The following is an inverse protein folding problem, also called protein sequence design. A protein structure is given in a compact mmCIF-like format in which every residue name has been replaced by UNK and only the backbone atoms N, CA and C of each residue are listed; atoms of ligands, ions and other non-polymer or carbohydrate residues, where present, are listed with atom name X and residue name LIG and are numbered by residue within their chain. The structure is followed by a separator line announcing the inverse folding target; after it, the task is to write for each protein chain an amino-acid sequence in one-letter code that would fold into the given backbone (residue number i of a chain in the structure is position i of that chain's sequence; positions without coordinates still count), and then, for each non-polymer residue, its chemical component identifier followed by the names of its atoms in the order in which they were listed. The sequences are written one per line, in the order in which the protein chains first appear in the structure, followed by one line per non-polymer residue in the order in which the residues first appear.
data_IF_287961767678
#
_entry.id   IF_287961767678
#
_cell.length_a   1.000
_cell.length_b   1.000
_cell.length_c   1.000
_cell.angle_alpha   90.00
_cell.angle_beta   90.00
_cell.angle_gamma   90.00
#
_symmetry.space_group_name_H-M   'P 1'
#
loop_
_entity.id
_entity.type
_entity.pdbx_description
1 polymer ?
#
# COMPACT_ATOMS: atom_id res chain seq x y z
N UNK A 1 49.02 -45.26 -27.07
CA UNK A 1 47.55 -45.65 -26.51
C UNK A 1 47.45 -45.52 -25.12
N UNK A 2 47.63 -44.67 -24.07
CA UNK A 2 47.95 -44.54 -23.07
C UNK A 2 47.31 -43.47 -22.18
N UNK A 3 47.25 -42.25 -23.16
CA UNK A 3 47.29 -40.49 -22.22
C UNK A 3 45.83 -40.40 -22.21
N UNK A 4 44.95 -41.25 -23.13
CA UNK A 4 43.44 -40.72 -23.27
C UNK A 4 42.53 -41.63 -21.46
N UNK A 5 43.18 -42.37 -20.74
CA UNK A 5 42.60 -43.31 -19.73
C UNK A 5 42.81 -42.25 -18.67
N UNK A 6 43.75 -41.01 -18.34
CA UNK A 6 44.52 -40.15 -17.40
C UNK A 6 43.60 -38.75 -17.51
N UNK A 7 42.80 -38.52 -18.51
CA UNK A 7 41.73 -37.37 -18.77
C UNK A 7 40.74 -38.09 -18.13
N UNK A 8 40.23 -38.86 -18.41
CA UNK A 8 38.74 -39.48 -17.77
C UNK A 8 38.67 -39.32 -16.14
N UNK A 9 39.86 -39.64 -15.45
CA UNK A 9 40.40 -39.75 -13.84
C UNK A 9 39.52 -38.02 -13.30
N UNK A 10 40.42 -37.08 -14.00
CA UNK A 10 40.36 -35.96 -13.57
C UNK A 10 39.43 -34.85 -13.61
N UNK A 11 38.39 -35.31 -14.36
CA UNK A 11 37.20 -34.50 -14.22
C UNK A 11 36.40 -35.21 -13.54
N UNK A 12 35.71 -36.33 -13.05
CA UNK A 12 35.31 -36.73 -12.19
C UNK A 12 35.42 -36.01 -10.73
N UNK A 13 36.73 -35.33 -10.41
CA UNK A 13 37.16 -35.17 -9.08
C UNK A 13 36.58 -34.02 -9.07
N UNK A 14 36.68 -33.02 -10.12
CA UNK A 14 36.26 -31.50 -10.09
C UNK A 14 34.51 -31.78 -10.45
N UNK A 15 33.64 -32.37 -10.65
CA UNK A 15 32.23 -32.39 -10.25
C UNK A 15 32.05 -32.85 -9.20
N UNK A 16 32.61 -33.23 -8.35
CA UNK A 16 31.96 -33.54 -6.92
C UNK A 16 32.52 -32.32 -5.91
N UNK A 17 33.52 -31.59 -6.37
CA UNK A 17 33.19 -30.27 -5.73
C UNK A 17 32.23 -29.25 -5.81
N UNK A 18 31.84 -29.29 -6.81
CA UNK A 18 30.65 -27.95 -7.34
C UNK A 18 29.42 -28.09 -6.86
N UNK A 19 28.96 -29.86 -6.07
CA UNK A 19 27.72 -30.05 -5.37
C UNK A 19 27.75 -29.68 -3.89
N UNK A 20 29.22 -29.90 -3.20
CA UNK A 20 28.85 -28.90 -2.10
C UNK A 20 28.98 -27.57 -1.92
N UNK A 21 29.13 -26.79 -2.66
CA UNK A 21 28.67 -25.38 -2.95
C UNK A 21 28.05 -24.91 -2.51
N UNK A 22 27.02 -25.96 -3.10
CA UNK A 22 25.43 -25.36 -3.12
C UNK A 22 24.39 -25.48 -1.83
N UNK A 23 25.07 -26.53 -1.13
CA UNK A 23 23.98 -26.68 0.09
C UNK A 23 24.22 -25.35 1.43
N UNK A 24 25.29 -24.79 0.79
CA UNK A 24 25.09 -23.70 2.36
C UNK A 24 24.72 -22.10 1.81
N UNK A 25 23.71 -22.52 0.71
CA UNK A 25 23.25 -20.82 0.40
C UNK A 25 22.05 -21.06 0.17
N UNK A 26 20.72 -22.49 0.10
CA UNK A 26 19.58 -22.57 0.65
C UNK A 26 19.21 -22.96 2.01
N UNK A 27 20.09 -22.13 3.00
CA UNK A 27 19.67 -21.99 4.73
C UNK A 27 19.59 -20.38 4.77
N UNK A 28 19.34 -19.62 4.43
CA UNK A 28 20.22 -18.16 5.02
C UNK A 28 18.20 -17.02 4.16
N UNK A 29 17.85 -17.81 3.30
CA UNK A 29 16.71 -16.99 2.22
C UNK A 29 15.19 -17.34 2.61
N UNK A 30 15.07 -18.14 3.79
CA UNK A 30 13.63 -18.54 3.72
C UNK A 30 13.59 -18.27 5.45
N UNK A 31 13.94 -17.22 6.32
CA UNK A 31 13.54 -16.42 7.05
C UNK A 31 13.03 -15.28 7.42
N UNK A 32 13.00 -14.53 6.03
CA UNK A 32 12.87 -13.00 6.04
C UNK A 32 11.63 -12.79 5.30
N UNK A 33 10.64 -13.89 6.10
CA UNK A 33 8.91 -13.83 5.58
C UNK A 33 8.42 -13.32 6.48
N UNK A 34 7.96 -12.20 6.92
CA UNK A 34 6.72 -11.23 7.67
C UNK A 34 7.02 -11.90 9.05
N UNK A 35 7.94 -11.35 9.81
CA UNK A 35 7.56 -11.47 10.83
C UNK A 35 7.66 -10.03 11.90
N UNK A 36 6.06 -9.42 11.31
CA UNK A 36 5.95 -8.24 11.24
C UNK A 36 6.10 -7.75 13.07
N UNK A 37 7.59 -7.09 13.38
CA UNK A 37 7.65 -7.23 14.78
C UNK A 37 6.23 -6.13 15.19
N UNK A 38 6.24 -6.67 16.59
CA UNK A 38 4.88 -6.17 17.69
C UNK A 38 5.09 -4.32 17.41
N UNK A 39 6.80 -3.76 17.29
CA UNK A 39 6.95 -2.56 16.72
C UNK A 39 6.39 -2.22 15.45
N UNK A 40 6.61 -2.90 15.06
CA UNK A 40 5.95 -2.32 13.12
C UNK A 40 4.56 -2.28 13.31
N UNK A 41 3.83 -3.37 14.23
CA UNK A 41 2.72 -3.14 14.11
C UNK A 41 2.14 -1.84 14.88
N UNK A 42 2.95 -1.36 15.65
CA UNK A 42 2.52 -0.20 16.59
C UNK A 42 2.56 1.10 15.77
N UNK A 43 4.07 1.14 15.08
CA UNK A 43 4.12 2.31 14.31
C UNK A 43 3.21 2.19 13.36
N UNK A 44 2.38 1.37 12.36
CA UNK A 44 1.84 1.47 11.75
C UNK A 44 0.05 2.10 11.99
N UNK A 45 -0.25 1.12 13.24
CA UNK A 45 -1.64 1.45 14.09
C UNK A 45 -1.01 3.63 14.29
N UNK A 46 -0.09 3.71 14.61
CA UNK A 46 0.31 5.37 14.94
C UNK A 46 0.18 5.86 13.91
N UNK A 47 0.83 5.72 12.56
CA UNK A 47 0.31 6.39 11.20
C UNK A 47 -1.09 6.26 10.71
N UNK A 48 -1.53 5.15 11.15
CA UNK A 48 -2.96 5.45 10.95
C UNK A 48 -3.98 6.47 11.60
N UNK A 49 -3.92 6.57 12.45
CA UNK A 49 -3.94 7.69 13.40
C UNK A 49 -3.95 9.04 13.25
N UNK A 50 -2.69 9.12 12.53
CA UNK A 50 -1.83 10.68 11.84
C UNK A 50 -2.86 10.82 10.75
N UNK A 51 -3.27 9.85 9.86
CA UNK A 51 -3.77 10.05 8.54
C UNK A 51 -5.06 10.29 8.58
N UNK A 52 -5.71 9.23 9.48
CA UNK A 52 -7.16 10.05 10.28
C UNK A 52 -7.11 11.43 10.63
N UNK A 53 -6.43 11.83 11.96
CA UNK A 53 -6.74 13.28 11.92
C UNK A 53 -6.92 14.10 10.99
N UNK A 54 -5.50 13.96 9.74
CA UNK A 54 -5.32 14.78 8.73
C UNK A 54 -6.03 14.86 7.96
N UNK A 55 -6.72 13.53 7.51
CA UNK A 55 -8.39 13.73 6.96
C UNK A 55 -9.37 14.03 6.94
N UNK A 56 -9.49 14.29 8.26
CA UNK A 56 -10.29 14.99 9.45
C UNK A 56 -10.26 16.09 9.19
N UNK A 57 -9.25 17.05 8.76
CA UNK A 57 -9.08 18.30 9.44
C UNK A 57 -9.88 19.06 8.47
N UNK A 58 -9.75 20.33 8.33
CA UNK A 58 -10.87 21.36 7.50
C UNK A 58 -9.96 21.75 6.43
N UNK A 59 -8.63 21.50 6.35
CA UNK A 59 -7.48 22.30 5.95
C UNK A 59 -7.20 21.60 5.04
N UNK A 60 -7.04 21.94 3.43
CA UNK A 60 -7.08 21.49 2.30
C UNK A 60 -5.26 20.44 2.57
N UNK A 61 -4.38 21.63 2.90
CA UNK A 61 -3.01 21.18 2.75
C UNK A 61 -3.15 19.91 3.71
N UNK A 62 -3.40 19.75 4.45
CA UNK A 62 -4.01 18.49 5.96
C UNK A 62 -4.03 16.89 4.44
N UNK A 63 -5.37 17.70 4.02
CA UNK A 63 -5.91 16.43 2.83
C UNK A 63 -4.98 15.64 1.97
N UNK A 64 -4.49 17.04 1.35
CA UNK A 64 -3.44 16.43 0.43
C UNK A 64 -1.89 15.55 1.33
N UNK A 65 -1.18 16.17 2.08
CA UNK A 65 -0.63 15.14 3.66
C UNK A 65 -1.20 14.13 3.34
N UNK A 66 -2.56 13.92 3.91
CA UNK A 66 -3.10 12.37 4.42
C UNK A 66 -2.77 11.92 2.93
N UNK A 67 -3.65 12.02 1.52
CA UNK A 67 -3.23 11.42 0.18
C UNK A 67 -2.25 11.08 0.14
N UNK A 68 -0.87 11.82 0.29
CA UNK A 68 0.08 11.01 0.06
C UNK A 68 0.27 10.23 1.36
N UNK A 69 0.37 9.83 2.13
CA UNK A 69 0.54 8.90 3.21
C UNK A 69 -0.28 7.43 3.29
N UNK A 70 -1.16 7.65 2.61
CA UNK A 70 -2.37 6.97 2.34
C UNK A 70 -1.73 6.28 0.39
N UNK A 71 -1.13 6.90 -0.23
CA UNK A 71 -0.71 6.29 -1.76
C UNK A 71 0.45 5.63 -1.43
N UNK A 72 1.31 5.93 -0.42
CA UNK A 72 2.48 5.45 -0.26
C UNK A 72 2.32 4.24 0.84
N UNK A 73 1.27 4.12 1.53
CA UNK A 73 0.77 2.89 2.31
C UNK A 73 0.47 2.29 1.46
N UNK A 74 -0.38 2.34 0.38
CA UNK A 74 -0.76 1.18 -0.79
C UNK A 74 -0.14 0.92 -1.31
N UNK A 75 0.39 1.55 -1.85
CA UNK A 75 2.02 1.30 -3.22
C UNK A 75 2.62 0.41 -2.37
N UNK A 76 3.15 -0.18 -0.63
CA UNK A 76 3.59 -0.42 -0.11
C UNK A 76 3.14 -1.94 0.26
N UNK A 77 1.86 -1.99 -0.38
CA UNK A 77 0.72 -3.48 -0.28
C UNK A 77 0.03 -2.97 0.95
N UNK A 78 0.10 -2.31 2.16
CA UNK A 78 -0.49 -2.07 3.24
C UNK A 78 -1.79 -1.61 2.84
N UNK A 79 -2.85 -2.23 3.18
CA UNK A 79 -4.63 -1.65 3.82
C UNK A 79 -4.97 -1.82 5.03
N UNK A 80 -5.73 -0.73 5.60
CA UNK A 80 -6.27 -1.25 6.69
C UNK A 80 -7.88 -0.83 6.85
N UNK A 81 -8.48 -0.78 7.56
CA UNK A 81 -10.08 -0.45 8.22
C UNK A 81 -10.03 0.84 7.96
N UNK A 82 -8.83 1.66 9.07
CA UNK A 82 -8.69 2.77 9.20
C UNK A 82 -8.36 3.69 8.29
N UNK A 83 -7.76 3.35 7.35
CA UNK A 83 -7.01 3.67 5.93
C UNK A 83 -8.10 3.93 4.84
N UNK A 84 -9.23 3.07 4.94
CA UNK A 84 -10.27 2.51 3.69
C UNK A 84 -11.39 3.77 4.48
N UNK A 85 -11.69 3.87 5.87
CA UNK A 85 -12.46 4.98 6.44
C UNK A 85 -11.57 6.34 5.85
N UNK A 86 -10.41 6.60 6.05
CA UNK A 86 -9.43 7.90 5.68
C UNK A 86 -10.39 8.29 4.33
N UNK A 87 -10.02 7.22 3.84
CA UNK A 87 -10.23 7.51 2.14
C UNK A 87 -11.48 7.64 1.64
N UNK A 88 -12.70 6.79 2.42
CA UNK A 88 -13.53 7.12 2.19
C UNK A 88 -14.50 8.19 2.70
N UNK A 89 -13.97 8.79 3.78
CA UNK A 89 -13.83 10.55 3.94
C UNK A 89 -13.76 11.50 2.82
N UNK A 90 -12.43 11.24 2.49
CA UNK A 90 -11.81 12.42 1.65
C UNK A 90 -13.30 12.16 0.64
N UNK A 91 -13.00 11.09 -0.15
CA UNK A 91 -13.67 10.51 -1.53
C UNK A 91 -15.30 11.12 -1.37
N UNK A 92 -15.76 11.41 0.51
CA UNK A 92 -16.92 12.17 0.51
C UNK A 92 -16.74 13.66 0.57
N UNK A 93 -15.84 13.84 0.46
CA UNK A 93 -15.59 15.56 1.13
C UNK A 93 -16.67 16.68 -0.19
N UNK A 94 -17.22 17.64 1.08
CA UNK A 94 -17.86 18.28 0.18
C UNK A 94 -19.26 17.76 -0.38
N UNK A 95 -19.71 16.34 -0.46
CA UNK A 95 -20.32 15.76 -0.73
C UNK A 95 -21.42 15.44 0.28
N UNK A 96 -20.81 13.91 1.01
CA UNK A 96 -21.25 13.47 1.94
C UNK A 96 -21.35 14.49 3.48
N UNK A 97 -19.89 14.59 3.80
CA UNK A 97 -19.20 15.58 4.59
C UNK A 97 -19.38 16.98 4.01
N UNK A 98 -20.24 18.35 4.63
CA UNK A 98 -20.33 20.11 4.08
C UNK A 98 -20.00 20.34 5.10
N UNK A 99 -18.72 20.80 5.22
CA UNK A 99 -18.70 22.04 5.72
C UNK A 99 -19.23 23.36 5.14
N UNK A 100 -19.91 24.35 5.85
CA UNK A 100 -20.71 25.54 5.60
C UNK A 100 -20.44 26.65 6.35
N UNK A 101 -19.90 27.87 5.52
CA UNK A 101 -19.77 29.43 6.18
C UNK A 101 -21.04 30.24 5.32
N UNK A 102 -21.37 30.69 6.32
CA UNK A 102 -22.46 31.83 5.41
C UNK A 102 -22.74 31.04 4.23
N UNK A 103 -23.78 29.40 3.82
CA UNK A 103 -24.28 29.23 3.23
C UNK A 103 -23.54 28.59 2.18
N UNK A 104 -22.05 28.76 2.04
CA UNK A 104 -20.86 28.44 1.10
C UNK A 104 -20.70 27.23 1.68
N UNK A 105 -20.35 25.99 0.37
CA UNK A 105 -19.51 25.14 1.31
C UNK A 105 -18.56 25.10 0.88
N UNK A 106 -17.51 24.89 1.96
CA UNK A 106 -15.95 25.49 2.22
C UNK A 106 -14.83 24.49 1.83
N UNK A 107 -15.75 23.06 2.37
CA UNK A 107 -14.87 21.61 1.96
C UNK A 107 -15.08 21.02 0.31
N UNK A 108 -15.81 22.04 -0.78
CA UNK A 108 -15.63 21.08 -2.20
C UNK A 108 -14.29 21.54 -2.78
N UNK A 109 -13.73 20.01 -2.68
CA UNK A 109 -12.16 19.55 -3.68
C UNK A 109 -12.33 18.48 -3.70
N UNK A 110 -12.73 18.94 -5.18
CA UNK A 110 -13.19 17.56 -6.29
C UNK A 110 -11.93 16.94 -6.28
N UNK A 111 -10.75 17.30 -6.95
CA UNK A 111 -9.42 16.62 -6.80
C UNK A 111 -8.54 15.89 -5.46
N UNK A 112 -9.48 16.20 -4.77
CA UNK A 112 -9.13 15.41 -3.28
C UNK A 112 -9.84 14.42 -3.61
N UNK A 113 -10.89 14.54 -3.74
CA UNK A 113 -11.86 13.53 -4.19
C UNK A 113 -11.49 12.50 -5.04
N UNK A 114 -11.22 12.79 -6.11
CA UNK A 114 -10.90 12.48 -7.73
C UNK A 114 -9.49 11.24 -7.11
N UNK A 115 -8.80 12.10 -6.21
CA UNK A 115 -7.28 11.22 -6.20
C UNK A 115 -7.77 10.01 -4.63
N UNK A 116 -8.86 10.20 -4.38
CA UNK A 116 -8.91 9.32 -2.90
C UNK A 116 -9.63 8.04 -3.56
N UNK A 117 -11.09 8.65 -4.83
CA UNK A 117 -11.33 7.57 -5.20
C UNK A 117 -10.67 6.77 -6.26
N UNK A 118 -9.57 7.00 -6.94
CA UNK A 118 -8.53 6.48 -7.39
C UNK A 118 -7.88 5.54 -6.31
N UNK A 119 -7.21 5.95 -5.26
CA UNK A 119 -6.82 4.90 -4.12
C UNK A 119 -7.93 4.13 -3.74
N UNK A 120 -9.12 4.16 -3.43
CA UNK A 120 -10.29 3.70 -2.99
C UNK A 120 -10.68 2.02 -4.19
N UNK A 121 -10.44 2.20 -5.21
CA UNK A 121 -10.03 1.86 -6.43
C UNK A 121 -8.85 0.79 -6.56
N UNK A 122 -7.91 1.01 -5.53
CA UNK A 122 -6.64 -0.07 -5.47
C UNK A 122 -6.99 -0.87 -4.46
N UNK A 123 -7.81 -0.59 -3.68
CA UNK A 123 -8.29 -1.34 -2.41
C UNK A 123 -9.48 -2.41 -2.46
N UNK A 124 -9.66 -3.75 -2.87
CA UNK A 124 -10.54 -4.56 -3.31
C UNK A 124 -11.53 -5.25 -1.99
N UNK A 125 -11.89 -4.08 -1.69
CA UNK A 125 -13.33 -4.44 -0.15
C UNK A 125 -14.56 -4.04 -0.85
N UNK A 126 -15.68 -4.58 -0.02
CA UNK A 126 -16.98 -4.39 -0.14
C UNK A 126 -17.01 -2.92 -0.36
N UNK A 127 -16.65 -2.58 0.92
CA UNK A 127 -16.72 -0.81 1.33
C UNK A 127 -16.12 0.00 0.67
N UNK A 128 -14.55 -0.19 0.12
CA UNK A 128 -14.58 0.65 -1.35
C UNK A 128 -15.34 0.76 -2.15
N UNK A 129 -15.75 -0.30 -2.70
CA UNK A 129 -16.89 -0.52 -3.97
C UNK A 129 -17.94 0.33 -3.26
N UNK A 130 -18.74 -0.04 -2.19
CA UNK A 130 -19.73 0.61 -2.18
C UNK A 130 -19.62 2.32 -2.14
N UNK A 131 -18.17 2.82 -1.31
CA UNK A 131 -18.15 4.43 -1.35
C UNK A 131 -17.87 4.54 -3.16
N UNK A 132 -17.21 4.39 -3.61
CA UNK A 132 -16.82 4.16 -5.24
C UNK A 132 -18.67 3.87 -6.10
N UNK A 133 -19.28 3.64 -5.54
CA UNK A 133 -20.57 3.85 -6.38
C UNK A 133 -21.56 4.90 -5.63
N UNK A 134 -21.19 5.13 -4.14
CA UNK A 134 -22.43 6.11 -4.11
C UNK A 134 -21.48 7.31 -4.08
N UNK A 135 -20.31 7.56 -4.72
CA UNK A 135 -19.72 8.92 -5.21
C UNK A 135 -20.02 8.90 -6.24
N UNK A 136 -19.78 8.31 -7.48
CA UNK A 136 -20.42 8.38 -8.54
C UNK A 136 -21.87 8.69 -8.87
N UNK A 137 -22.79 8.42 -7.79
CA UNK A 137 -24.29 8.83 -7.58
C UNK A 137 -24.57 10.20 -7.61
N UNK A 138 -23.99 10.43 -6.43
CA UNK A 138 -24.33 11.44 -5.80
C UNK A 138 -23.44 13.17 -6.09
N UNK A 139 -22.15 12.73 -7.02
CA UNK A 139 -21.23 14.00 -7.25
C UNK A 139 -21.82 14.01 -8.78
N UNK A 140 -21.77 15.29 -8.69
CA UNK A 140 -22.25 16.05 -9.85
C UNK A 140 -21.28 16.68 -10.85
N UNK A 141 -20.06 16.56 -10.41
CA UNK A 141 -19.01 17.54 -10.54
C UNK A 141 -18.17 16.10 -11.73
N UNK A 142 -17.48 16.95 -12.54
CA UNK A 142 -17.12 15.65 -13.47
C UNK A 142 -15.93 15.78 -13.52
N UNK A 143 -15.51 13.72 -13.01
CA UNK A 143 -14.14 14.02 -12.56
C UNK A 143 -13.27 13.63 -13.88
#
# INVERSE_FOLDING_TARGET
MKVSKLIAGACCIFICQAVFAQEQQNGKEQTSRNETTVEDEYLSSVQDVIIGELAASDEYDNKIVALQYLEEAIGSGRSSPDMTAALSRLAGEGIKSQSRTNGRIMNNFPDIRAKACDLLGEIPTVESKNMLVSIATEDKEPM
#
